data_IF_854931361834
#
_entry.id   IF_854931361834
#
_cell.length_a   1.000
_cell.length_b   1.000
_cell.length_c   1.000
_cell.angle_alpha   90.00
_cell.angle_beta   90.00
_cell.angle_gamma   90.00
#
_symmetry.space_group_name_H-M   'P 1'
#
loop_
_entity.id
_entity.type
_entity.pdbx_description
1 polymer ?
#
# COMPACT_ATOMS: atom_id res chain seq x y z
N UNK A 1 10.57 10.15 36.84
CA UNK A 1 10.26 8.90 36.44
C UNK A 1 10.15 7.92 35.51
N UNK A 2 10.95 7.16 35.46
CA UNK A 2 11.64 6.26 34.34
C UNK A 2 10.28 5.55 33.62
N UNK A 3 10.26 6.10 32.69
CA UNK A 3 8.71 5.57 31.91
C UNK A 3 9.49 4.44 30.71
N UNK A 4 9.54 3.25 31.55
CA UNK A 4 10.05 2.10 30.94
C UNK A 4 8.69 1.79 29.66
N UNK A 5 9.12 2.58 28.64
CA UNK A 5 8.55 1.53 27.28
C UNK A 5 8.92 0.22 26.74
N UNK A 6 8.04 -0.53 27.18
CA UNK A 6 8.34 -2.15 27.32
C UNK A 6 8.58 -2.40 26.35
N UNK A 7 9.57 -2.87 26.00
CA UNK A 7 9.93 -4.54 25.65
C UNK A 7 9.50 -4.40 23.51
N UNK A 8 8.35 -4.26 23.50
CA UNK A 8 7.34 -4.01 22.02
C UNK A 8 7.91 -3.39 20.78
N UNK A 9 8.85 -2.36 21.71
CA UNK A 9 9.51 -0.89 20.31
C UNK A 9 10.73 -1.25 19.85
N UNK A 10 11.84 -2.32 20.23
CA UNK A 10 12.92 -2.62 19.26
C UNK A 10 12.29 -3.61 17.82
N UNK A 11 13.53 -3.20 17.07
CA UNK A 11 13.89 -3.81 15.83
C UNK A 11 14.38 -5.21 16.14
N UNK A 12 13.13 -6.37 15.62
CA UNK A 12 13.60 -7.87 16.06
C UNK A 12 14.51 -8.22 14.43
N UNK A 13 15.10 -9.56 14.99
CA UNK A 13 15.46 -9.87 14.18
C UNK A 13 14.61 -10.85 13.17
N UNK A 14 13.41 -11.48 13.78
CA UNK A 14 12.08 -11.72 12.60
C UNK A 14 12.11 -11.01 11.81
N UNK A 15 11.97 -9.52 12.02
CA UNK A 15 11.44 -8.38 11.33
C UNK A 15 12.76 -8.18 10.06
N UNK A 16 14.28 -8.26 10.63
CA UNK A 16 15.34 -8.30 9.58
C UNK A 16 15.23 -9.36 8.58
N UNK A 17 14.83 -10.73 9.32
CA UNK A 17 14.32 -11.95 8.12
C UNK A 17 13.04 -11.77 7.50
N UNK A 18 12.47 -10.75 7.79
CA UNK A 18 10.93 -10.62 7.06
C UNK A 18 11.37 -9.90 5.80
N UNK A 19 12.22 -8.52 6.39
CA UNK A 19 12.81 -7.68 4.80
C UNK A 19 13.74 -8.23 4.13
N UNK A 20 14.39 -9.58 4.58
CA UNK A 20 15.42 -10.26 3.65
C UNK A 20 14.72 -10.94 2.58
N UNK A 21 13.01 -11.78 3.15
CA UNK A 21 12.26 -12.47 2.42
C UNK A 21 11.55 -11.46 1.44
N UNK A 22 11.17 -10.42 2.11
CA UNK A 22 10.53 -9.13 1.18
C UNK A 22 11.40 -8.62 -0.16
N UNK A 23 12.83 -8.42 -0.03
CA UNK A 23 13.75 -8.66 -1.21
C UNK A 23 13.78 -9.15 -2.07
N UNK A 24 13.59 -10.69 -1.57
CA UNK A 24 13.54 -11.81 -2.42
C UNK A 24 12.05 -11.72 -2.89
N UNK A 25 11.19 -11.79 -2.64
CA UNK A 25 9.86 -11.22 -3.39
C UNK A 25 9.75 -10.12 -4.37
N UNK A 26 10.46 -9.68 -3.91
CA UNK A 26 10.71 -8.49 -5.18
C UNK A 26 11.32 -8.86 -6.16
N UNK A 27 12.36 -9.37 -6.04
CA UNK A 27 13.30 -10.06 -7.04
C UNK A 27 12.61 -11.65 -7.93
N UNK A 28 11.72 -12.09 -7.42
CA UNK A 28 10.65 -12.80 -7.58
C UNK A 28 9.64 -12.36 -8.70
N UNK A 29 9.15 -11.36 -8.33
CA UNK A 29 8.30 -10.75 -8.94
C UNK A 29 8.70 -9.92 -9.97
N UNK A 30 9.93 -9.40 -10.27
CA UNK A 30 10.51 -8.59 -11.55
C UNK A 30 10.89 -9.70 -12.69
N UNK A 31 11.61 -10.81 -11.91
CA UNK A 31 11.58 -12.11 -12.67
C UNK A 31 10.60 -12.82 -13.36
N UNK A 32 9.14 -13.16 -12.59
CA UNK A 32 8.00 -13.64 -13.48
C UNK A 32 7.55 -12.95 -14.11
N UNK A 33 7.22 -11.52 -14.11
CA UNK A 33 6.86 -10.11 -14.80
C UNK A 33 7.48 -10.57 -15.74
N UNK A 34 8.46 -10.44 -16.26
CA UNK A 34 9.35 -10.38 -17.47
C UNK A 34 9.65 -11.59 -18.30
N UNK A 35 9.42 -13.06 -17.22
CA UNK A 35 9.04 -13.70 -18.02
C UNK A 35 7.60 -14.32 -18.83
N UNK A 36 6.46 -13.83 -17.78
CA UNK A 36 4.97 -13.61 -18.34
C UNK A 36 5.34 -12.99 -19.91
N UNK A 37 5.54 -11.90 -19.80
CA UNK A 37 6.05 -10.70 -20.85
C UNK A 37 6.24 -11.43 -21.63
N UNK A 38 7.30 -12.39 -21.84
CA UNK A 38 7.96 -12.95 -22.79
C UNK A 38 7.25 -14.07 -23.39
N UNK A 39 6.41 -15.01 -22.18
CA UNK A 39 5.58 -16.28 -22.74
C UNK A 39 4.51 -15.20 -23.63
N UNK A 40 3.86 -14.20 -23.81
CA UNK A 40 2.63 -13.47 -24.17
C UNK A 40 3.18 -13.53 -25.75
N UNK A 41 4.59 -12.69 -25.42
CA UNK A 41 5.16 -12.22 -27.05
C UNK A 41 5.18 -13.41 -27.55
N UNK A 42 5.96 -15.00 -27.46
CA UNK A 42 6.48 -16.03 -28.04
C UNK A 42 5.04 -16.65 -28.49
N UNK A 43 3.46 -16.77 -27.68
CA UNK A 43 2.24 -16.76 -27.96
C UNK A 43 1.38 -15.97 -29.06
N UNK A 44 2.45 -14.98 -29.45
CA UNK A 44 1.74 -14.25 -30.52
C UNK A 44 0.54 -13.13 -29.67
N UNK A 45 0.19 -13.17 -28.60
CA UNK A 45 -0.60 -12.49 -27.40
C UNK A 45 -0.33 -11.00 -27.37
N UNK A 46 0.64 -10.53 -28.27
CA UNK A 46 1.16 -9.19 -28.35
C UNK A 46 0.71 -8.11 -27.24
N UNK A 47 -0.61 -7.91 -27.23
CA UNK A 47 -1.73 -6.57 -26.27
C UNK A 47 -1.51 -7.06 -25.02
N UNK A 48 -1.67 -8.55 -24.62
CA UNK A 48 -1.22 -8.90 -22.98
C UNK A 48 0.23 -8.54 -22.79
N UNK A 49 1.40 -8.89 -23.51
CA UNK A 49 2.38 -8.39 -23.38
C UNK A 49 3.09 -6.93 -23.00
N UNK A 50 2.30 -6.45 -24.17
CA UNK A 50 2.35 -4.94 -23.99
C UNK A 50 1.38 -4.33 -22.74
N UNK A 51 0.57 -5.07 -22.02
CA UNK A 51 0.01 -4.40 -20.72
C UNK A 51 0.66 -4.40 -19.51
N UNK A 52 1.05 -6.19 -19.46
CA UNK A 52 1.71 -6.72 -18.75
C UNK A 52 3.28 -5.42 -18.41
N UNK A 53 3.91 -5.14 -19.10
CA UNK A 53 4.81 -4.55 -19.27
C UNK A 53 5.05 -2.94 -19.01
N UNK A 54 3.53 -2.73 -19.67
CA UNK A 54 3.27 -0.89 -19.13
C UNK A 54 2.70 -1.24 -17.77
N UNK A 55 2.62 -2.05 -17.09
CA UNK A 55 2.03 -2.45 -15.58
C UNK A 55 3.37 -1.73 -14.87
N UNK A 56 4.32 -2.77 -15.20
CA UNK A 56 5.89 -3.43 -14.79
C UNK A 56 6.14 -1.69 -14.36
N UNK A 57 6.24 -1.05 -15.92
CA UNK A 57 6.76 0.08 -15.99
C UNK A 57 6.45 1.26 -15.39
N UNK A 58 5.32 1.38 -15.13
CA UNK A 58 4.07 2.36 -14.19
C UNK A 58 5.12 2.45 -13.20
N UNK A 59 4.41 0.73 -12.51
CA UNK A 59 5.00 0.91 -10.98
C UNK A 59 6.34 0.83 -10.65
N UNK A 60 7.72 0.28 -11.53
CA UNK A 60 8.96 0.88 -11.17
C UNK A 60 8.80 2.62 -11.11
N UNK A 61 8.35 3.02 -12.20
CA UNK A 61 8.71 4.37 -12.15
C UNK A 61 7.97 5.43 -10.87
N UNK A 62 7.35 5.10 -10.60
CA UNK A 62 6.45 5.61 -9.38
C UNK A 62 7.12 5.59 -8.15
N UNK A 63 7.82 4.00 -7.97
CA UNK A 63 8.80 3.82 -6.58
C UNK A 63 9.68 4.58 -6.81
N UNK A 64 10.29 4.89 -8.18
CA UNK A 64 11.77 5.05 -8.10
C UNK A 64 11.66 6.84 -7.95
N UNK A 65 10.53 7.55 -8.63
CA UNK A 65 10.39 8.57 -8.08
C UNK A 65 10.30 9.24 -6.36
N UNK A 66 9.44 8.37 -5.89
CA UNK A 66 9.03 8.28 -4.20
C UNK A 66 10.14 8.13 -3.62
N UNK A 67 11.56 6.84 -3.75
CA UNK A 67 12.18 6.51 -3.49
C UNK A 67 13.53 7.88 -3.51
N UNK A 68 13.67 8.54 -4.90
CA UNK A 68 14.24 8.87 -4.60
C UNK A 68 14.12 9.98 -4.13
N UNK A 69 12.93 10.99 -4.11
CA UNK A 69 12.89 12.30 -3.37
C UNK A 69 13.11 11.67 -1.78
N UNK A 70 12.26 10.24 -1.42
CA UNK A 70 12.32 10.10 0.07
C UNK A 70 14.33 9.68 0.35
N UNK A 71 14.87 9.22 -0.67
CA UNK A 71 16.41 9.73 -0.03
C UNK A 71 16.94 10.98 -0.21
N UNK A 72 16.19 11.53 -1.22
CA UNK A 72 17.16 13.29 -1.15
C UNK A 72 16.48 13.80 0.51
N UNK A 73 15.56 14.01 0.83
CA UNK A 73 14.86 14.17 2.51
C UNK A 73 15.82 13.74 3.75
N UNK A 74 15.95 12.04 3.27
CA UNK A 74 16.35 11.61 4.22
C UNK A 74 18.39 12.51 4.32
N UNK A 75 18.58 12.39 3.25
CA UNK A 75 20.52 13.41 3.39
C UNK A 75 20.25 14.24 3.66
N UNK A 76 19.11 15.40 3.37
CA UNK A 76 18.60 16.49 4.05
C UNK A 76 18.45 17.02 5.70
N UNK A 77 17.72 15.81 6.50
CA UNK A 77 17.50 15.71 7.60
C UNK A 77 18.79 14.74 8.88
N UNK A 78 18.97 13.88 8.19
CA UNK A 78 20.03 13.46 8.43
C UNK A 78 21.35 13.30 8.47
N UNK A 79 22.12 14.09 9.16
CA UNK A 79 23.57 14.32 8.47
C UNK A 79 24.38 12.45 8.46
N UNK A 80 23.87 11.82 7.53
CA UNK A 80 24.82 10.59 7.60
C UNK A 80 26.59 10.71 7.35
N UNK A 81 27.23 9.89 8.02
CA UNK A 81 28.34 10.65 8.23
C UNK A 81 29.28 9.51 6.85
N UNK A 82 28.44 9.04 5.96
CA UNK A 82 28.65 8.56 4.44
C UNK A 82 29.59 9.63 3.66
N UNK A 83 30.01 9.13 2.87
CA UNK A 83 30.92 10.40 1.90
C UNK A 83 29.80 10.49 0.69
N UNK A 84 29.05 11.86 0.77
CA UNK A 84 27.87 12.06 0.44
C UNK A 84 27.64 11.58 -1.10
N UNK A 85 26.62 10.86 -1.26
CA UNK A 85 26.45 10.08 -2.99
C UNK A 85 26.01 12.07 -3.50
N UNK A 86 27.08 11.73 -4.38
CA UNK A 86 26.37 13.37 -5.03
C UNK A 86 24.98 13.22 -5.78
N UNK A 87 24.54 14.13 -6.31
CA UNK A 87 22.85 14.01 -6.04
C UNK A 87 22.80 13.47 -8.05
N UNK A 88 23.86 13.47 -8.56
CA UNK A 88 24.09 13.14 -9.55
C UNK A 88 24.15 11.48 -10.01
N UNK A 89 24.98 10.82 -8.62
CA UNK A 89 24.97 9.50 -8.23
C UNK A 89 23.44 9.07 -7.98
N UNK A 90 22.83 9.66 -6.99
CA UNK A 90 21.37 9.30 -6.30
C UNK A 90 20.14 9.32 -7.46
N UNK A 91 20.46 10.23 -8.52
CA UNK A 91 19.61 10.15 -10.00
C UNK A 91 20.15 9.16 -10.73
N UNK A 92 21.73 8.73 -10.89
CA UNK A 92 21.88 7.52 -11.62
C UNK A 92 20.85 6.36 -11.21
N UNK A 93 21.49 5.79 -9.88
CA UNK A 93 20.58 5.13 -9.13
C UNK A 93 19.56 4.33 -9.51
N UNK A 94 18.68 5.82 -9.65
CA UNK A 94 17.36 5.41 -9.71
C UNK A 94 16.55 5.68 -10.93
N UNK A 95 17.70 6.05 -12.26
CA UNK A 95 17.42 5.82 -13.43
C UNK A 95 17.79 4.74 -13.78
N UNK A 96 18.73 3.85 -13.28
CA UNK A 96 19.34 2.70 -13.35
C UNK A 96 18.38 1.32 -12.92
N UNK A 97 17.63 2.20 -12.07
CA UNK A 97 16.25 0.45 -11.30
C UNK A 97 17.21 0.33 -9.88
N UNK A 98 17.90 0.62 -9.80
CA UNK A 98 18.99 0.39 -8.45
C UNK A 98 18.50 0.89 -7.34
N UNK A 99 17.66 2.19 -7.41
CA UNK A 99 17.19 2.95 -6.46
C UNK A 99 17.01 2.02 -5.12
N UNK A 100 15.79 1.38 -5.33
CA UNK A 100 14.88 0.55 -4.36
C UNK A 100 15.50 -0.68 -3.34
N UNK A 101 16.78 -1.38 -4.48
CA UNK A 101 18.07 -2.28 -3.58
C UNK A 101 18.52 -1.19 -2.59
N UNK A 102 19.19 -0.21 -3.26
CA UNK A 102 20.01 0.21 -2.14
C UNK A 102 18.89 0.61 -0.68
N UNK A 103 17.87 0.66 -0.87
CA UNK A 103 16.86 0.86 0.34
C UNK A 103 17.56 0.11 1.06
N UNK A 104 16.71 -1.30 0.60
CA UNK A 104 16.79 -2.34 1.16
C UNK A 104 18.33 -2.79 1.63
N UNK A 105 19.12 -2.94 1.31
CA UNK A 105 20.71 -2.86 1.65
C UNK A 105 20.98 -1.98 2.75
N UNK A 106 20.19 -0.46 2.69
CA UNK A 106 20.56 0.25 3.69
C UNK A 106 19.82 -0.37 5.08
N UNK A 107 18.88 -0.50 4.93
CA UNK A 107 18.04 -1.03 6.08
C UNK A 107 18.54 -1.97 6.72
N UNK A 108 18.97 -3.16 5.79
CA UNK A 108 19.56 -4.47 5.98
C UNK A 108 20.58 -4.17 6.93
N UNK A 109 21.78 -3.07 6.51
CA UNK A 109 22.74 -2.81 7.09
C UNK A 109 22.95 -2.33 8.71
N UNK A 110 21.65 -0.87 8.79
CA UNK A 110 21.41 -0.47 9.17
C UNK A 110 21.16 -1.51 11.09
N UNK A 111 20.05 -2.06 10.29
CA UNK A 111 19.16 -2.98 11.43
C UNK A 111 20.11 -4.29 11.71
N UNK A 112 21.11 -4.54 11.54
CA UNK A 112 22.17 -5.48 11.19
C UNK A 112 22.90 -4.67 12.47
N UNK A 113 23.39 -4.01 11.96
CA UNK A 113 23.78 -2.75 13.30
C UNK A 113 23.78 -2.91 14.80
N UNK A 114 22.41 -2.43 14.50
CA UNK A 114 21.28 -2.12 15.66
C UNK A 114 21.32 -3.02 16.40
N UNK A 115 20.88 -4.31 15.62
CA UNK A 115 20.58 -5.64 16.35
C UNK A 115 21.72 -6.74 17.14
N UNK A 116 23.13 -5.90 16.91
CA UNK A 116 24.03 -6.49 17.43
C UNK A 116 24.69 -5.66 18.71
N UNK A 117 24.15 -4.53 18.53
CA UNK A 117 24.54 -3.80 19.69
C UNK A 117 23.08 -3.30 20.74
N UNK A 118 23.72 -3.88 21.44
CA UNK A 118 23.10 -4.38 22.66
C UNK A 118 22.45 -2.79 23.42
N UNK A 119 23.05 -1.24 23.17
CA UNK A 119 22.93 -0.42 23.35
C UNK A 119 22.72 0.47 22.67
N UNK A 120 21.49 -0.07 21.51
CA UNK A 120 20.98 0.65 20.50
C UNK A 120 19.95 2.28 20.74
N UNK A 121 20.62 3.55 20.66
CA UNK A 121 20.13 4.65 21.01
C UNK A 121 18.37 4.54 20.64
N UNK A 122 16.98 5.02 21.38
CA UNK A 122 15.66 5.06 20.97
C UNK A 122 15.75 5.52 19.57
N UNK A 123 16.66 6.60 19.36
CA UNK A 123 16.13 7.55 18.15
C UNK A 123 17.02 6.95 16.89
N UNK A 124 17.92 5.73 17.60
CA UNK A 124 18.08 4.73 15.83
C UNK A 124 16.89 3.68 15.69
N UNK A 125 16.39 3.22 16.79
CA UNK A 125 15.25 2.46 17.00
C UNK A 125 14.22 3.23 15.69
N UNK A 126 13.93 4.41 16.35
CA UNK A 126 12.38 5.00 15.26
C UNK A 126 13.03 5.39 13.93
N UNK A 127 13.77 5.51 13.96
CA UNK A 127 14.15 5.82 12.46
C UNK A 127 14.15 4.34 11.81
N UNK A 128 14.84 3.21 12.24
CA UNK A 128 14.95 1.99 11.74
C UNK A 128 13.49 1.53 11.11
N UNK A 129 12.59 2.06 11.97
CA UNK A 129 10.94 1.89 11.75
C UNK A 129 10.62 2.85 10.40
N UNK A 130 11.23 3.93 10.34
CA UNK A 130 10.88 5.03 9.48
C UNK A 130 11.07 4.56 8.12
N UNK A 131 12.26 4.07 7.90
CA UNK A 131 13.14 3.07 6.81
C UNK A 131 12.54 1.91 6.65
N UNK A 132 11.92 0.80 7.46
CA UNK A 132 10.80 0.03 7.70
C UNK A 132 9.72 0.47 6.48
N UNK A 133 9.16 1.93 7.05
CA UNK A 133 7.61 1.80 6.61
C UNK A 133 7.88 2.47 5.28
N UNK A 134 8.75 3.40 5.02
CA UNK A 134 8.83 3.91 3.49
C UNK A 134 9.20 2.77 2.65
N UNK A 135 9.77 1.68 3.16
CA UNK A 135 9.89 0.63 2.02
C UNK A 135 8.46 -0.26 1.93
N UNK A 136 8.15 -0.32 3.46
CA UNK A 136 6.74 -1.16 2.93
C UNK A 136 5.56 -0.18 2.24
N UNK A 137 5.94 1.20 2.23
CA UNK A 137 4.49 2.38 1.58
C UNK A 137 5.27 1.99 -0.30
N UNK A 138 6.38 1.93 -0.08
CA UNK A 138 7.35 1.94 -2.00
C UNK A 138 6.63 0.27 -2.56
N UNK A 139 6.16 -0.53 -1.45
CA UNK A 139 5.80 -1.96 -2.07
C UNK A 139 4.41 -2.04 -2.05
N UNK A 140 3.66 -1.45 -1.36
CA UNK A 140 1.98 -1.34 -1.83
C UNK A 140 2.02 -0.55 -2.67
N UNK A 141 2.36 0.53 -3.36
CA UNK A 141 2.45 1.06 -4.42
C UNK A 141 2.81 0.29 -5.59
N UNK A 142 3.45 -0.11 -5.77
CA UNK A 142 4.29 -1.10 -6.32
C UNK A 142 2.81 -2.53 -6.81
N UNK A 143 2.50 -2.77 -5.67
CA UNK A 143 1.68 -3.39 -5.45
C UNK A 143 0.40 -3.65 -6.60
N UNK A 144 -0.16 -1.86 -6.14
CA UNK A 144 -1.40 -1.54 -6.80
C UNK A 144 -1.57 -0.69 -8.38
N UNK A 145 -0.27 -0.62 -8.01
CA UNK A 145 -0.16 -0.25 -9.81
C UNK A 145 0.39 -0.91 -10.85
N UNK A 146 0.74 -2.08 -10.02
CA UNK A 146 1.70 -3.22 -10.72
C UNK A 146 1.22 -4.76 -10.87
N UNK A 147 0.93 -5.57 -9.58
CA UNK A 147 0.65 -6.83 -9.43
C UNK A 147 -0.99 -6.46 -9.53
N UNK A 148 -1.50 -5.89 -9.04
CA UNK A 148 -3.38 -5.86 -8.83
C UNK A 148 -3.71 -6.20 -10.22
N UNK A 149 -3.32 -5.02 -11.34
CA UNK A 149 -3.96 -4.61 -12.29
C UNK A 149 -3.12 -5.83 -13.28
N UNK A 150 -2.29 -6.41 -12.93
CA UNK A 150 -1.98 -7.69 -13.89
C UNK A 150 -2.58 -8.79 -13.78
N UNK A 151 -2.88 -8.80 -12.40
CA UNK A 151 -4.20 -9.95 -11.90
C UNK A 151 -5.15 -9.80 -12.29
N UNK A 152 -6.03 -8.76 -12.47
CA UNK A 152 -7.13 -8.14 -13.09
C UNK A 152 -6.99 -8.37 -14.97
N UNK A 153 -6.34 -8.64 -14.83
CA UNK A 153 -5.95 -9.17 -16.39
C UNK A 153 -5.68 -10.57 -16.61
N UNK A 154 -5.20 -11.19 -15.87
CA UNK A 154 -4.52 -13.01 -16.10
C UNK A 154 -5.94 -13.38 -15.13
N UNK A 155 -6.98 -12.80 -14.52
CA UNK A 155 -7.86 -13.41 -14.14
C UNK A 155 -9.10 -13.16 -15.78
N UNK A 156 -9.02 -12.04 -16.57
CA UNK A 156 -9.47 -12.00 -17.68
C UNK A 156 -9.40 -13.06 -18.55
N UNK A 157 -8.06 -13.06 -18.93
CA UNK A 157 -7.34 -14.10 -19.82
C UNK A 157 -7.85 -15.24 -19.79
N UNK A 158 -7.54 -15.81 -18.37
CA UNK A 158 -8.47 -17.29 -18.01
C UNK A 158 -9.57 -17.32 -18.26
N UNK A 159 -10.36 -16.37 -18.14
CA UNK A 159 -11.66 -16.33 -18.25
C UNK A 159 -12.37 -16.78 -19.13
N UNK A 160 -11.79 -15.89 -20.36
CA UNK A 160 -11.71 -15.69 -21.68
C UNK A 160 -11.71 -17.38 -22.41
N UNK A 161 -10.33 -17.72 -22.01
CA UNK A 161 -9.54 -18.79 -22.50
C UNK A 161 -9.51 -20.38 -21.86
N UNK A 162 -10.85 -20.72 -21.13
CA UNK A 162 -10.40 -21.79 -19.89
C UNK A 162 -9.41 -22.21 -20.01
N UNK A 163 -7.96 -21.42 -19.28
CA UNK A 163 -6.89 -22.32 -18.70
C UNK A 163 -7.24 -21.91 -17.20
N UNK A 164 -7.26 -23.38 -16.89
CA UNK A 164 -7.25 -23.31 -15.17
C UNK A 164 -5.51 -23.71 -14.49
N UNK A 165 -5.31 -22.37 -14.01
CA UNK A 165 -4.20 -22.04 -13.36
C UNK A 165 -4.64 -21.83 -11.83
N UNK A 166 -4.30 -22.25 -11.13
CA UNK A 166 -4.61 -21.76 -9.40
C UNK A 166 -4.35 -20.29 -9.18
N UNK A 167 -5.35 -19.71 -9.26
CA UNK A 167 -5.10 -18.15 -9.04
C UNK A 167 -4.82 -17.69 -7.38
N UNK A 168 -5.30 -19.18 -6.64
CA UNK A 168 -4.95 -19.17 -4.46
C UNK A 168 -4.09 -18.63 -4.62
N UNK A 169 -2.54 -18.45 -5.39
CA UNK A 169 -1.68 -17.94 -4.36
C UNK A 169 -1.42 -16.28 -4.87
N UNK A 170 -2.10 -15.87 -5.82
CA UNK A 170 -2.12 -14.22 -6.35
C UNK A 170 -2.69 -13.56 -5.24
N UNK A 171 -3.88 -14.21 -4.90
CA UNK A 171 -4.86 -13.73 -3.73
C UNK A 171 -4.00 -13.71 -2.45
N UNK A 172 -3.35 -14.21 -2.31
CA UNK A 172 -2.61 -14.83 -0.43
C UNK A 172 -1.44 -13.61 -1.03
N UNK A 173 -0.84 -13.24 -1.87
CA UNK A 173 0.25 -12.33 -1.83
C UNK A 173 -0.30 -11.13 -2.07
N UNK A 174 -1.47 -10.64 -2.53
CA UNK A 174 -1.93 -9.32 -2.66
C UNK A 174 -2.43 -9.06 -0.99
N UNK A 175 -3.15 -9.84 -0.44
CA UNK A 175 -3.20 -9.36 1.08
C UNK A 175 -2.04 -9.55 1.74
N UNK A 176 -1.42 -10.37 1.93
CA UNK A 176 -0.28 -10.46 3.04
C UNK A 176 0.50 -8.86 3.03
N UNK A 177 0.95 -8.37 1.59
CA UNK A 177 1.57 -6.96 1.54
C UNK A 177 0.66 -5.27 2.00
N UNK A 178 -0.58 -5.76 1.55
CA UNK A 178 -1.34 -5.25 2.28
C UNK A 178 -1.57 -4.66 3.65
N UNK A 179 -1.13 -5.97 4.40
CA UNK A 179 -1.23 -6.35 5.99
C UNK A 179 0.28 -5.86 6.28
N UNK A 180 1.38 -6.25 5.23
CA UNK A 180 2.50 -5.97 6.10
C UNK A 180 2.79 -4.31 5.85
N UNK A 181 2.11 -3.83 4.75
CA UNK A 181 2.13 -1.95 5.09
C UNK A 181 1.34 -1.72 6.19
N UNK A 182 0.08 -2.00 6.26
CA UNK A 182 -0.95 -1.83 7.44
C UNK A 182 0.35 -1.84 8.83
N UNK A 183 0.95 -2.82 8.75
CA UNK A 183 1.44 -2.96 10.16
C UNK A 183 2.83 -1.92 10.12
N UNK A 184 3.64 -1.83 9.16
CA UNK A 184 5.02 -1.20 9.02
C UNK A 184 4.01 0.29 9.51
N UNK A 185 3.66 0.47 8.80
CA UNK A 185 2.60 2.21 8.83
C UNK A 185 2.44 2.73 10.26
N UNK A 186 1.71 0.93 11.22
CA UNK A 186 1.27 1.90 12.26
C UNK A 186 2.36 1.49 13.16
N UNK A 187 3.17 1.15 12.74
CA UNK A 187 4.35 0.94 13.90
C UNK A 187 5.72 2.31 13.77
N UNK A 188 5.58 3.00 12.54
CA UNK A 188 5.95 4.42 12.54
C UNK A 188 5.57 5.19 13.15
N UNK A 189 4.27 5.07 13.17
CA UNK A 189 3.33 6.29 14.20
C UNK A 189 3.40 6.08 15.93
N UNK A 190 4.13 7.01 16.59
CA UNK A 190 4.62 6.78 17.46
C UNK A 190 3.43 7.02 18.96
N UNK A 191 2.44 7.52 18.25
CA UNK A 191 0.96 8.09 18.83
C UNK A 191 0.19 6.57 18.61
N UNK A 192 0.34 5.61 17.99
CA UNK A 192 -0.38 4.57 17.18
C UNK A 192 -0.27 3.39 17.75
N UNK A 193 -1.24 2.59 18.99
CA UNK A 193 -0.49 1.12 19.70
C UNK A 193 -0.86 0.29 18.41
N UNK A 194 0.55 -0.70 18.55
CA UNK A 194 0.89 -1.47 17.19
C UNK A 194 -0.28 -2.49 17.30
N UNK A 195 -0.45 -2.88 16.01
CA UNK A 195 -1.80 -4.52 15.77
C UNK A 195 -0.57 -5.64 16.04
N UNK A 196 -1.43 -5.91 17.37
CA UNK A 196 -0.32 -7.32 17.93
C UNK A 196 -0.09 -8.41 16.76
N UNK A 197 0.81 -8.76 17.18
CA UNK A 197 1.36 -10.59 16.34
C UNK A 197 -0.07 -11.43 17.27
N UNK A 198 -0.39 -11.96 15.63
CA UNK A 198 -1.24 -13.32 16.21
C UNK A 198 -2.86 -12.76 15.42
N UNK A 199 -3.98 -13.15 16.51
CA UNK A 199 -5.37 -13.40 15.78
C UNK A 199 -5.68 -11.84 15.31
N UNK A 200 -5.28 -10.65 15.70
CA UNK A 200 -5.96 -9.44 14.61
C UNK A 200 -5.42 -9.15 13.97
N UNK A 201 -3.91 -9.83 12.98
CA UNK A 201 -3.52 -9.69 12.09
C UNK A 201 -4.37 -10.28 11.29
N UNK A 202 -4.78 -12.13 11.99
CA UNK A 202 -4.96 -13.26 11.25
C UNK A 202 -6.24 -12.19 10.69
N UNK A 203 -7.69 -11.92 11.64
CA UNK A 203 -8.48 -11.19 11.25
C UNK A 203 -8.76 -9.92 10.27
N UNK A 204 -7.41 -8.85 10.44
CA UNK A 204 -7.67 -8.07 9.60
C UNK A 204 -6.52 -8.47 8.21
N UNK A 205 -5.99 -9.40 7.87
CA UNK A 205 -5.62 -10.31 7.12
C UNK A 205 -6.76 -11.08 6.19
N UNK A 206 -7.53 -11.49 6.49
CA UNK A 206 -8.82 -12.25 6.30
C UNK A 206 -9.78 -11.23 5.27
N UNK A 207 -10.11 -10.02 6.47
CA UNK A 207 -10.53 -8.83 5.68
C UNK A 207 -9.91 -8.03 4.75
N UNK A 208 -9.06 -8.27 4.35
CA UNK A 208 -8.40 -7.37 3.24
C UNK A 208 -8.43 -8.81 2.32
N UNK A 209 -8.37 -9.86 2.10
CA UNK A 209 -8.60 -11.24 1.32
C UNK A 209 -10.42 -10.80 1.02
N UNK A 210 -10.73 -11.34 1.57
CA UNK A 210 -12.39 -11.40 1.27
C UNK A 210 -13.07 -10.13 0.88
N UNK A 211 -12.20 -9.04 0.63
CA UNK A 211 -12.73 -7.42 0.22
C UNK A 211 -12.19 -7.42 -0.94
N UNK A 212 -11.00 -7.33 -1.17
CA UNK A 212 -9.51 -7.36 -2.58
C UNK A 212 -10.60 -8.39 -3.24
N UNK A 213 -10.14 -9.69 -3.06
CA UNK A 213 -10.36 -10.91 -3.90
C UNK A 213 -11.57 -10.54 -4.59
N UNK A 214 -13.06 -10.77 -4.26
CA UNK A 214 -14.47 -9.95 -4.64
C UNK A 214 -14.22 -8.98 -5.57
N UNK A 215 -13.74 -8.09 -5.51
CA UNK A 215 -13.37 -6.61 -6.11
C UNK A 215 -12.40 -6.74 -7.04
N UNK A 216 -11.04 -7.53 -7.31
CA UNK A 216 -10.59 -7.87 -8.50
C UNK A 216 -11.52 -9.03 -9.32
N UNK A 217 -12.12 -9.58 -8.74
CA UNK A 217 -13.16 -10.42 -9.76
C UNK A 217 -14.37 -9.64 -10.39
N UNK A 218 -14.90 -8.54 -9.31
CA UNK A 218 -16.17 -7.66 -10.43
C UNK A 218 -15.58 -6.79 -11.74
N UNK A 219 -14.43 -5.80 -11.02
CA UNK A 219 -13.64 -5.18 -11.92
C UNK A 219 -12.90 -6.06 -13.08
N UNK A 220 -12.87 -7.13 -13.10
CA UNK A 220 -12.86 -8.55 -14.37
C UNK A 220 -13.84 -8.60 -15.16
N UNK A 221 -15.36 -8.51 -14.37
CA UNK A 221 -16.11 -9.14 -14.66
C UNK A 221 -17.19 -7.62 -15.35
N UNK A 222 -16.54 -6.60 -14.98
CA UNK A 222 -16.74 -5.16 -15.82
C UNK A 222 -15.92 -4.78 -16.94
N UNK A 223 -14.74 -5.86 -17.31
CA UNK A 223 -13.50 -5.16 -18.55
C UNK A 223 -14.27 -6.33 -19.34
N UNK A 224 -15.15 -7.46 -19.41
CA UNK A 224 -15.78 -8.19 -20.16
C UNK A 224 -16.75 -7.58 -20.72
N UNK A 225 -17.35 -6.87 -19.72
CA UNK A 225 -18.75 -6.21 -20.58
C UNK A 225 -18.57 -5.63 -22.25
N UNK A 226 -17.20 -4.60 -21.65
CA UNK A 226 -17.22 -3.94 -23.28
C UNK A 226 -15.81 -3.69 -23.18
N UNK A 227 -15.04 -2.81 -24.52
CA UNK A 227 -13.78 -2.44 -24.24
C UNK A 227 -14.13 -0.67 -23.97
N UNK A 228 -15.19 -0.34 -24.50
CA UNK A 228 -15.91 1.13 -23.18
C UNK A 228 -15.38 1.17 -21.85
N UNK A 229 -15.53 0.00 -21.02
CA UNK A 229 -15.81 -0.32 -19.70
C UNK A 229 -14.17 0.31 -18.91
N UNK A 230 -13.10 -0.20 -19.79
CA UNK A 230 -11.97 0.47 -19.60
C UNK A 230 -12.53 2.23 -19.10
N UNK A 231 -12.99 3.10 -20.45
CA UNK A 231 -13.17 4.36 -19.44
C UNK A 231 -14.17 4.94 -18.74
N UNK A 232 -15.11 3.68 -18.19
CA UNK A 232 -15.98 4.17 -17.22
C UNK A 232 -15.01 3.68 -15.86
N UNK A 233 -13.90 2.65 -16.06
CA UNK A 233 -13.24 2.38 -14.74
C UNK A 233 -12.04 3.66 -14.55
N UNK A 234 -11.54 4.51 -15.53
CA UNK A 234 -11.03 5.81 -15.57
C UNK A 234 -12.11 6.77 -14.83
N UNK A 235 -12.71 6.89 -14.99
CA UNK A 235 -14.24 7.51 -14.64
C UNK A 235 -14.10 7.12 -12.72
N UNK A 236 -14.28 6.02 -12.49
CA UNK A 236 -14.16 5.79 -11.23
C UNK A 236 -13.20 6.14 -10.72
N UNK A 237 -11.75 6.23 -11.02
CA UNK A 237 -10.46 6.27 -11.00
C UNK A 237 -10.42 8.37 -10.67
N UNK A 238 -10.82 8.51 -11.34
CA UNK A 238 -11.22 10.35 -11.09
C UNK A 238 -12.05 10.51 -10.22
N UNK A 239 -12.78 9.57 -9.76
CA UNK A 239 -13.54 9.97 -8.48
C UNK A 239 -13.12 9.54 -7.49
N UNK A 240 -11.68 8.53 -7.36
CA UNK A 240 -10.90 8.13 -5.83
C UNK A 240 -10.01 8.99 -6.26
N UNK A 241 -9.50 9.86 -7.20
CA UNK A 241 -8.79 10.74 -7.20
C UNK A 241 -8.75 11.68 -6.73
N UNK A 242 -10.33 12.51 -6.86
CA UNK A 242 -10.98 13.72 -6.71
C UNK A 242 -11.44 13.66 -4.93
N UNK A 243 -11.37 12.56 -4.65
CA UNK A 243 -11.56 12.29 -3.28
C UNK A 243 -10.54 12.65 -2.41
N UNK A 244 -9.35 11.85 -2.70
CA UNK A 244 -8.01 12.09 -1.94
C UNK A 244 -7.74 13.34 -2.42
N UNK A 245 -7.86 14.71 -3.17
CA UNK A 245 -7.54 15.50 -3.54
C UNK A 245 -8.66 16.81 -2.31
N UNK A 246 -9.70 16.53 -2.19
CA UNK A 246 -10.49 16.76 -1.20
C UNK A 246 -9.91 16.60 0.13
N UNK A 247 -9.57 15.35 0.60
CA UNK A 247 -9.06 14.85 1.72
C UNK A 247 -7.97 15.71 2.07
N UNK A 248 -7.43 16.52 0.87
CA UNK A 248 -6.31 17.63 2.14
C UNK A 248 -4.55 17.09 2.13
N UNK A 249 -4.30 16.09 1.71
CA UNK A 249 -3.27 15.75 2.31
C UNK A 249 -1.58 16.20 1.97
N UNK A 250 -1.15 15.89 3.31
CA UNK A 250 0.28 16.69 3.31
C UNK A 250 1.41 15.43 3.87
N UNK A 251 1.16 14.20 2.70
CA UNK A 251 2.48 13.35 3.35
C UNK A 251 3.86 13.42 2.43
N UNK A 252 4.33 14.75 1.26
CA UNK A 252 5.15 15.02 0.32
C UNK A 252 6.06 16.38 0.99
N UNK A 253 7.23 16.37 0.62
CA UNK A 253 8.26 17.89 0.81
C UNK A 253 7.80 18.57 -0.49
N UNK A 254 7.30 18.37 -1.60
CA UNK A 254 7.30 18.71 -3.06
C UNK A 254 5.42 18.60 -3.24
N UNK A 255 4.66 19.53 -4.12
CA UNK A 255 4.10 19.66 -4.30
C UNK A 255 3.49 18.90 -5.16
N UNK A 256 4.45 18.35 -6.59
CA UNK A 256 4.35 17.58 -7.59
C UNK A 256 4.05 16.36 -7.19
N UNK A 257 5.00 16.16 -6.08
CA UNK A 257 5.11 14.78 -5.28
C UNK A 257 3.85 14.31 -4.60
N UNK A 258 3.09 15.49 -4.13
CA UNK A 258 1.93 14.89 -3.73
C UNK A 258 1.04 15.13 -4.44
N UNK A 259 0.79 15.32 -5.57
CA UNK A 259 -0.02 15.26 -6.62
C UNK A 259 0.26 14.09 -7.33
N UNK A 260 1.54 13.57 -7.44
CA UNK A 260 1.46 12.10 -7.84
C UNK A 260 0.88 10.72 -6.86
N UNK A 261 1.11 11.28 -5.72
CA UNK A 261 0.85 10.69 -4.34
C UNK A 261 -0.96 10.32 -4.42
N UNK A 262 -1.64 11.32 -4.66
CA UNK A 262 -3.00 11.63 -5.07
C UNK A 262 -3.56 10.75 -5.60
N UNK A 263 -2.93 10.94 -6.78
CA UNK A 263 -3.01 10.03 -7.97
C UNK A 263 -2.82 8.40 -7.88
N UNK A 264 -1.88 8.04 -7.57
CA UNK A 264 -1.84 6.71 -6.94
C UNK A 264 -3.03 6.56 -6.05
N UNK A 265 -3.32 6.95 -4.69
CA UNK A 265 -3.98 6.75 -3.75
C UNK A 265 -5.49 6.46 -4.22
N UNK A 266 -5.68 7.26 -5.48
CA UNK A 266 -7.11 6.96 -6.60
C UNK A 266 -7.03 5.98 -7.13
N UNK A 267 -5.64 5.56 -7.56
CA UNK A 267 -5.68 4.40 -8.00
C UNK A 267 -5.72 2.81 -7.21
N UNK A 268 -5.38 2.84 -5.50
CA UNK A 268 -5.79 2.24 -4.16
C UNK A 268 -6.97 2.20 -4.27
N UNK A 269 -7.41 3.35 -4.47
CA UNK A 269 -9.15 3.47 -3.68
C UNK A 269 -10.10 2.41 -4.93
N UNK A 270 -9.55 2.28 -6.45
CA UNK A 270 -10.03 1.08 -7.05
C UNK A 270 -10.29 -0.04 -6.63
N UNK A 271 -9.39 -0.55 -5.77
CA UNK A 271 -8.95 -1.72 -5.11
C UNK A 271 -9.20 -2.13 -3.69
N UNK A 272 -8.96 -1.20 -3.08
CA UNK A 272 -9.27 -1.23 -1.34
C UNK A 272 -9.13 0.21 -0.63
N UNK A 273 -10.18 0.01 0.32
CA UNK A 273 -9.96 1.51 1.38
C UNK A 273 -8.67 1.08 1.54
N UNK A 274 -8.20 2.78 1.23
CA UNK A 274 -7.12 3.19 2.20
C UNK A 274 -7.12 4.46 2.80
N UNK A 275 -6.59 4.23 3.97
CA UNK A 275 -6.95 5.59 4.90
C UNK A 275 -6.23 6.67 4.91
N UNK A 276 -6.47 7.49 4.01
CA UNK A 276 -5.79 8.58 3.65
C UNK A 276 -5.07 9.72 4.52
N UNK A 277 -6.21 9.90 5.60
CA UNK A 277 -5.62 10.99 6.45
C UNK A 277 -5.10 10.87 7.86
N UNK A 278 -5.34 9.31 7.95
CA UNK A 278 -5.02 8.60 9.38
C UNK A 278 -6.52 8.79 10.42
N UNK A 279 -6.73 10.12 10.90
CA UNK A 279 -7.97 10.73 11.59
C UNK A 279 -9.31 10.13 10.97
N UNK A 280 -10.25 9.71 11.98
CA UNK A 280 -11.70 9.32 12.01
C UNK A 280 -11.83 8.31 10.56
N UNK A 281 -11.68 7.60 10.20
CA UNK A 281 -11.79 6.86 9.09
C UNK A 281 -12.98 6.36 8.98
N UNK A 282 -14.08 6.01 10.09
CA UNK A 282 -14.97 5.10 10.02
C UNK A 282 -15.94 5.78 9.32
N UNK A 283 -16.54 7.18 9.27
CA UNK A 283 -17.25 7.18 8.23
C UNK A 283 -16.60 7.44 6.49
N UNK A 284 -15.41 7.68 6.08
CA UNK A 284 -14.82 7.56 5.20
C UNK A 284 -14.79 6.03 4.75
N UNK A 285 -14.48 5.03 6.13
CA UNK A 285 -14.62 3.32 5.45
C UNK A 285 -15.88 2.97 5.37
N UNK A 286 -17.00 3.61 5.48
CA UNK A 286 -18.72 2.99 5.87
C UNK A 286 -18.89 3.39 4.10
N UNK A 287 -18.39 4.83 4.04
CA UNK A 287 -18.94 5.49 2.77
C UNK A 287 -18.24 4.34 1.36
N UNK A 288 -16.87 4.05 1.48
CA UNK A 288 -16.56 3.20 0.75
C UNK A 288 -16.50 2.33 0.43
N UNK A 289 -17.36 1.08 1.41
CA UNK A 289 -17.69 0.06 1.24
C UNK A 289 -19.21 0.23 0.83
N UNK A 290 -19.88 0.81 1.37
CA UNK A 290 -21.53 1.16 0.76
C UNK A 290 -21.08 1.27 -1.04
N UNK A 291 -20.13 1.81 -1.52
CA UNK A 291 -19.85 2.53 -2.67
C UNK A 291 -19.57 1.03 -3.47
N UNK A 292 -18.12 0.24 -2.43
CA UNK A 292 -17.89 -0.75 -3.05
C UNK A 292 -18.75 -2.12 -2.92
N UNK A 293 -19.54 -2.39 -2.65
CA UNK A 293 -20.86 -3.27 -2.73
C UNK A 293 -21.63 -2.49 -3.92
N UNK A 294 -22.05 -1.39 -3.52
CA UNK A 294 -22.74 -1.39 -4.92
C UNK A 294 -22.22 -1.04 -6.57
N UNK A 295 -20.87 -1.01 -6.48
CA UNK A 295 -20.16 -1.58 -7.72
C UNK A 295 -19.70 -2.99 -8.05
N UNK A 296 -19.21 -3.62 -6.91
CA UNK A 296 -19.65 -5.13 -6.71
C UNK A 296 -20.68 -6.45 -7.47
N UNK A 297 -21.72 -5.38 -7.29
CA UNK A 297 -22.80 -5.84 -7.60
C UNK A 297 -22.98 -5.35 -8.99
N UNK A 298 -23.02 -3.97 -9.43
CA UNK A 298 -23.18 -3.63 -10.78
C UNK A 298 -22.41 -4.42 -12.02
N UNK A 299 -21.10 -5.05 -11.32
CA UNK A 299 -20.62 -5.99 -12.76
C UNK A 299 -21.44 -6.52 -13.07
N UNK A 300 -21.55 -8.07 -12.55
CA UNK A 300 -22.28 -9.02 -12.62
C UNK A 300 -24.07 -8.74 -13.34
N UNK A 301 -24.30 -7.69 -12.86
CA UNK A 301 -25.88 -7.80 -13.00
C UNK A 301 -25.99 -6.75 -14.47
N UNK A 302 -24.56 -5.91 -15.07
CA UNK A 302 -24.77 -5.49 -16.32
C UNK A 302 -24.00 -6.42 -17.20
N UNK A 303 -23.37 -7.29 -16.84
CA UNK A 303 -22.85 -8.65 -17.54
C UNK A 303 -24.20 -9.15 -17.97
N UNK A 304 -24.70 -9.41 -17.23
CA UNK A 304 -26.29 -10.53 -17.56
C UNK A 304 -27.06 -9.56 -18.15
N UNK A 305 -27.64 -8.50 -18.22
CA UNK A 305 -28.25 -7.63 -18.88
C UNK A 305 -27.66 -7.39 -20.25
N UNK A 306 -26.78 -7.26 -20.34
CA UNK A 306 -25.90 -6.74 -21.82
C UNK A 306 -25.10 -7.42 -22.56
N UNK A 307 -24.95 -8.54 -21.64
CA UNK A 307 -24.38 -9.73 -22.75
C UNK A 307 -24.96 -11.57 -22.36
N UNK A 308 -26.51 -11.56 -22.25
CA UNK A 308 -27.40 -12.81 -21.75
C UNK A 308 -26.52 -13.97 -22.10
N UNK A 309 -25.80 -14.27 -23.53
CA UNK A 309 -24.94 -15.15 -23.17
C UNK A 309 -23.74 -15.60 -22.77
N UNK A 310 -23.76 -14.69 -21.90
CA UNK A 310 -22.50 -15.44 -20.89
C UNK A 310 -22.61 -15.98 -19.43
N UNK A 311 -24.27 -15.70 -19.63
CA UNK A 311 -25.26 -16.83 -18.41
C UNK A 311 -24.80 -17.99 -18.51
N UNK A 312 -24.80 -18.38 -19.83
CA UNK A 312 -24.28 -19.94 -20.52
C UNK A 312 -23.38 -21.19 -20.41
N UNK A 313 -21.91 -19.94 -19.17
CA UNK A 313 -20.80 -20.03 -19.53
C UNK A 313 -20.96 -20.88 -17.63
N UNK A 314 -20.09 -21.90 -17.55
CA UNK A 314 -20.02 -22.87 -16.10
C UNK A 314 -19.52 -21.71 -14.83
N UNK A 315 -18.82 -21.10 -15.47
CA UNK A 315 -18.21 -20.06 -14.58
C UNK A 315 -19.07 -18.56 -13.54
N UNK A 316 -19.92 -18.56 -14.35
CA UNK A 316 -20.77 -17.04 -14.15
C UNK A 316 -21.55 -17.40 -12.81
N UNK A 317 -22.34 -18.18 -12.51
CA UNK A 317 -23.39 -18.58 -11.69
C UNK A 317 -22.25 -18.69 -9.55
N UNK A 318 -21.09 -19.36 -10.01
CA UNK A 318 -20.05 -19.74 -9.10
C UNK A 318 -19.40 -18.28 -8.65
N UNK A 319 -19.07 -17.71 -10.00
CA UNK A 319 -18.23 -16.34 -9.89
C UNK A 319 -19.11 -15.42 -8.99
N UNK A 320 -20.16 -15.10 -9.47
CA UNK A 320 -21.67 -14.11 -8.70
C UNK A 320 -21.73 -15.19 -7.09
N UNK A 321 -21.68 -15.71 -6.89
CA UNK A 321 -21.79 -16.56 -5.62
C UNK A 321 -20.47 -16.38 -4.72
N UNK A 322 -19.26 -16.34 -5.26
CA UNK A 322 -18.32 -16.25 -4.38
C UNK A 322 -17.68 -14.88 -4.11
N UNK A 323 -18.63 -13.72 -5.10
CA UNK A 323 -18.31 -12.34 -5.14
C UNK A 323 -19.38 -11.78 -3.65
N UNK A 324 -20.40 -12.63 -3.84
CA UNK A 324 -21.62 -11.83 -2.70
C UNK A 324 -21.00 -12.31 -1.52
N UNK A 325 -20.32 -13.81 -1.32
CA UNK A 325 -20.44 -14.50 -0.08
C UNK A 325 -19.01 -14.09 0.70
N UNK A 326 -17.96 -13.87 -0.20
CA UNK A 326 -16.71 -13.68 -0.13
C UNK A 326 -16.34 -11.83 0.66
N UNK A 327 -17.59 -11.25 -0.57
CA UNK A 327 -17.45 -9.53 0.48
C UNK A 327 -18.09 -9.26 1.50
N UNK A 328 -19.29 -9.98 1.24
CA UNK A 328 -20.10 -10.44 3.05
C UNK A 328 -19.07 -11.24 3.85
N UNK A 329 -18.51 -11.67 3.44
CA UNK A 329 -17.40 -12.37 4.82
C UNK A 329 -16.15 -11.20 5.39
N UNK A 330 -15.70 -10.36 4.65
CA UNK A 330 -15.17 -9.18 4.11
C UNK A 330 -15.70 -8.36 5.34
N UNK A 331 -16.64 -7.61 5.11
CA UNK A 331 -17.52 -7.08 5.71
C UNK A 331 -17.69 -7.29 7.35
N UNK A 332 -17.85 -8.75 7.66
CA UNK A 332 -17.61 -9.35 8.57
C UNK A 332 -16.29 -9.45 9.70
N UNK A 333 -15.25 -9.77 9.07
CA UNK A 333 -14.04 -9.82 9.53
C UNK A 333 -13.97 -8.67 9.98
N UNK A 334 -14.16 -7.17 8.89
CA UNK A 334 -13.99 -5.59 9.03
C UNK A 334 -14.61 -5.27 10.64
N UNK A 335 -15.98 -5.78 10.41
CA UNK A 335 -16.91 -5.55 11.70
C UNK A 335 -16.25 -6.38 12.88
N UNK A 336 -16.01 -7.68 12.80
CA UNK A 336 -15.11 -8.52 13.79
C UNK A 336 -13.75 -7.64 14.26
N UNK A 337 -12.97 -7.03 13.38
CA UNK A 337 -11.77 -6.26 13.88
C UNK A 337 -12.00 -4.86 14.74
N UNK A 338 -13.00 -4.28 14.30
CA UNK A 338 -13.10 -2.78 14.99
C UNK A 338 -14.00 -2.88 16.18
N UNK A 339 -14.94 -4.16 16.22
CA UNK A 339 -15.58 -4.56 17.62
C UNK A 339 -14.74 -4.95 18.39
N UNK A 340 -13.73 -6.01 18.63
CA UNK A 340 -13.07 -7.00 19.50
C UNK A 340 -11.61 -6.70 19.05
N UNK A 341 -10.96 -6.19 18.41
CA UNK A 341 -9.57 -6.33 17.93
C UNK A 341 -9.04 -5.14 17.74
N UNK A 342 -9.50 -4.18 17.26
CA UNK A 342 -8.40 -3.00 17.24
C UNK A 342 -8.18 -2.17 18.69
N UNK A 343 -6.97 -2.02 18.80
CA UNK A 343 -6.68 -1.27 19.89
C UNK A 343 -6.93 -0.33 20.09
N UNK A 344 -8.35 -0.38 21.50
CA UNK A 344 -9.11 1.26 22.17
C UNK A 344 -7.76 2.59 21.84
N UNK A 345 -7.82 3.44 21.22
CA UNK A 345 -6.97 4.44 21.69
C UNK A 345 -7.53 4.97 23.06
N UNK A 346 -7.01 5.16 24.36
CA UNK A 346 -7.58 6.06 25.12
C UNK A 346 -7.90 7.28 24.35
N UNK A 347 -8.77 7.92 24.46
CA UNK A 347 -9.36 9.30 24.21
C UNK A 347 -8.03 10.12 24.06
N UNK A 348 -8.19 10.89 22.95
CA UNK A 348 -7.29 12.14 22.97
C UNK A 348 -8.04 12.97 24.02
N UNK A 349 -7.96 12.60 25.52
CA UNK A 349 -7.99 14.10 26.59
C UNK A 349 -7.29 14.93 26.05
N UNK A 350 -8.44 16.23 25.66
CA UNK A 350 -8.37 17.54 25.40
C UNK A 350 -7.21 17.75 25.93
N UNK A 351 -6.37 18.23 24.71
CA UNK A 351 -4.73 19.47 24.19
C UNK A 351 -6.04 20.67 24.18
N UNK A 352 -6.86 21.13 24.92
CA UNK A 352 -7.15 22.14 25.19
C UNK A 352 -7.75 22.71 26.05
N UNK A 353 -7.07 23.34 27.08
CA UNK A 353 -7.49 24.70 27.81
C UNK A 353 -6.20 24.95 28.27
N UNK A 354 -5.77 26.24 28.44
CA UNK A 354 -5.14 26.91 29.20
C UNK A 354 -4.12 26.87 30.25
N UNK A 355 -2.43 27.31 29.55
CA UNK A 355 -2.45 28.06 30.35
C UNK A 355 -1.63 29.59 29.32
N UNK A 356 -2.80 30.84 29.41
CA UNK A 356 -2.39 31.95 29.28
C UNK A 356 -1.10 32.33 30.24
N UNK A 357 -0.33 32.83 29.89
CA UNK A 357 1.55 33.46 30.97
C UNK A 357 2.47 34.00 29.90
N UNK A 358 2.51 35.15 29.65
CA UNK A 358 3.54 36.14 29.20
C UNK A 358 4.76 35.05 29.84
N UNK A 359 6.16 35.04 28.76
CA UNK A 359 7.37 36.11 29.06
C UNK A 359 7.83 36.36 27.61
N UNK A 360 7.77 37.54 27.29
CA UNK A 360 8.93 37.41 26.07
C UNK A 360 10.34 37.22 26.82
N UNK A 361 11.51 36.21 25.64
CA UNK A 361 12.49 36.77 25.92
C UNK A 361 12.96 36.52 24.19
N UNK A 362 13.59 37.56 23.78
CA UNK A 362 13.88 37.68 22.53
C UNK A 362 15.26 36.92 22.14
N UNK A 363 15.36 36.33 20.90
CA UNK A 363 16.49 35.62 20.43
C UNK A 363 16.22 34.57 18.80
N UNK A 364 16.07 35.03 18.20
CA UNK A 364 16.43 34.38 16.75
C UNK A 364 15.50 33.16 16.02
N UNK A 365 14.72 33.43 15.79
CA UNK A 365 14.25 32.39 14.43
C UNK A 365 15.08 31.14 13.89
N UNK A 366 14.54 29.89 14.21
CA UNK A 366 15.21 29.00 13.33
C UNK A 366 13.81 27.99 13.81
N UNK A 367 12.83 28.10 13.11
CA UNK A 367 11.39 27.43 13.28
C UNK A 367 12.28 25.83 12.83
N UNK A 368 12.16 25.05 13.63
CA UNK A 368 12.36 23.50 13.55
C UNK A 368 11.28 23.03 12.46
N UNK A 369 12.73 23.09 11.16
CA UNK A 369 12.38 21.76 10.18
C UNK A 369 11.38 20.52 10.51
N UNK A 370 10.13 20.85 10.39
CA UNK A 370 9.40 19.57 10.68
C UNK A 370 9.83 18.43 9.29
N UNK A 371 10.41 17.08 9.95
CA UNK A 371 11.14 16.12 9.54
C UNK A 371 9.56 15.83 8.66
N UNK A 372 10.02 15.13 7.65
CA UNK A 372 9.42 14.16 6.76
C UNK A 372 8.64 13.22 7.43
N UNK A 373 8.93 12.64 8.91
CA UNK A 373 8.76 11.69 9.76
C UNK A 373 7.46 12.48 10.13
N UNK A 374 7.69 13.19 11.09
CA UNK A 374 6.95 14.24 11.68
C UNK A 374 5.43 14.65 11.04
N UNK A 375 5.41 14.76 9.58
CA UNK A 375 4.43 14.71 8.75
C UNK A 375 3.94 13.67 8.79
N UNK A 376 4.21 12.71 8.11
CA UNK A 376 4.11 11.39 8.51
C UNK A 376 3.45 10.59 9.71
N UNK A 377 3.34 11.36 10.27
CA UNK A 377 3.27 11.42 12.18
C UNK A 377 1.74 11.87 12.52
N UNK A 378 0.95 12.91 11.82
CA UNK A 378 0.11 13.67 11.65
C UNK A 378 -1.21 13.35 10.73
N UNK A 379 -0.52 12.57 10.00
CA UNK A 379 -1.66 11.62 9.17
C UNK A 379 -1.84 10.77 10.37
#
# INVERSE_FOLDING_TARGET
ISYTLKSESRFTWFRWLCTVFGLLFYLADIGSDFLLSVQYFKSGHVTWAALTLVFVLVGSLCIQIFSYAWFKDDKENYEEDDKGLSTCHLISIHVLQIGIFTRYVHLLKRSFKALRSEDTQEEEQFHLFGLATDLSMLRMFEMFLESVPQLVLQVYIILEHNHHISMAMSFLTIAWATVDYRRCFRRSLPNLKEMPSGIPTAVYLSYKIFTITPRILSLTLFIMLSTFSTVAMACIWLVGTVWAFVEDTDFCTSRVLEYLYRTIVGVILLFTFFNIKGENAKVHMTVYYIFSVGQNLAAPILLFLLKPESEGTDYFLPIIFFILVSHSMGLGFLGLYYSLLHPHQPCREKIADEIDGMDQVDGMNHEPKTTRFERFLRI
#
